data_IF_886648782137
#
_entry.id   IF_886648782137
#
_cell.length_a   1.000
_cell.length_b   1.000
_cell.length_c   1.000
_cell.angle_alpha   90.00
_cell.angle_beta   90.00
_cell.angle_gamma   90.00
#
_symmetry.space_group_name_H-M   'P 1'
#
loop_
_entity.id
_entity.type
_entity.pdbx_description
1 polymer ?
#
# COMPACT_ATOMS: atom_id res chain seq x y z
N UNK A 1 16.99 14.61 9.67
CA UNK A 1 15.96 14.19 8.45
C UNK A 1 16.36 12.77 8.60
N UNK A 2 14.79 11.91 8.11
CA UNK A 2 15.07 10.44 8.01
C UNK A 2 15.76 10.37 6.47
N UNK A 3 16.39 9.19 5.98
CA UNK A 3 17.27 9.07 4.71
C UNK A 3 15.71 8.76 3.95
N UNK A 4 15.13 8.58 3.90
CA UNK A 4 13.78 8.24 3.38
C UNK A 4 12.92 8.91 2.84
N UNK A 5 12.68 9.80 2.17
CA UNK A 5 11.71 10.69 1.83
C UNK A 5 10.30 10.26 2.14
N UNK A 6 10.13 8.89 1.80
CA UNK A 6 8.80 8.45 1.27
C UNK A 6 8.27 7.62 2.67
N UNK A 7 9.02 8.01 4.03
CA UNK A 7 8.30 7.53 4.72
C UNK A 7 7.68 9.24 5.48
N UNK A 8 6.90 8.73 6.01
CA UNK A 8 5.71 10.05 7.06
C UNK A 8 5.45 9.55 8.17
N UNK A 9 5.35 10.72 9.36
CA UNK A 9 5.06 10.56 10.20
C UNK A 9 3.34 10.15 10.72
N UNK A 10 3.30 9.46 11.24
CA UNK A 10 1.76 9.35 12.30
C UNK A 10 1.81 9.89 13.28
N UNK A 11 2.37 10.51 13.85
CA UNK A 11 2.38 11.76 14.75
C UNK A 11 1.12 12.51 14.72
N UNK A 12 0.19 12.33 15.71
CA UNK A 12 -1.09 12.54 16.14
C UNK A 12 -0.92 14.29 15.78
N UNK A 13 0.04 15.29 16.10
CA UNK A 13 0.31 16.61 15.99
C UNK A 13 0.50 17.13 14.52
N UNK A 14 1.54 15.97 13.78
CA UNK A 14 1.56 15.84 12.33
C UNK A 14 0.38 16.01 11.99
N UNK A 15 -0.41 15.09 11.98
CA UNK A 15 -1.49 14.88 11.54
C UNK A 15 -2.61 15.85 11.48
N UNK A 16 -2.60 16.36 12.98
CA UNK A 16 -3.56 17.60 13.13
C UNK A 16 -3.19 18.88 12.54
N UNK A 17 -2.04 18.87 12.62
CA UNK A 17 -1.06 20.07 11.65
C UNK A 17 -1.81 19.85 9.98
N UNK A 18 -1.65 18.62 9.45
CA UNK A 18 -2.30 18.82 7.84
C UNK A 18 -3.60 18.80 8.00
N UNK A 19 -4.24 18.61 8.64
CA UNK A 19 -6.07 18.74 8.59
C UNK A 19 -6.14 20.18 9.48
N UNK A 20 -5.26 20.78 9.80
CA UNK A 20 -5.19 22.31 9.95
C UNK A 20 -5.79 23.12 8.54
N UNK A 21 -4.00 22.92 8.44
CA UNK A 21 -3.48 23.10 7.15
C UNK A 21 -4.69 23.16 5.96
N UNK A 22 -5.11 21.79 5.66
CA UNK A 22 -6.28 21.67 4.72
C UNK A 22 -7.50 22.41 4.92
N UNK A 23 -7.57 22.54 5.83
CA UNK A 23 -8.96 23.58 6.40
C UNK A 23 -8.73 25.25 6.04
N UNK A 24 -7.63 25.35 6.00
CA UNK A 24 -7.48 26.96 6.09
C UNK A 24 -7.07 27.19 4.35
N UNK A 25 -6.73 26.31 3.54
CA UNK A 25 -6.31 26.31 2.22
C UNK A 25 -4.99 25.97 1.68
N UNK A 26 -4.54 25.15 2.88
CA UNK A 26 -3.10 24.88 2.47
C UNK A 26 -1.68 25.20 3.07
N UNK A 27 -2.08 26.69 4.02
CA UNK A 27 -1.30 27.43 4.40
C UNK A 27 -1.74 28.39 5.89
N UNK A 28 -0.38 28.10 6.69
CA UNK A 28 -1.24 28.95 7.81
C UNK A 28 -0.04 29.46 8.20
N UNK A 29 0.40 30.44 8.91
CA UNK A 29 1.32 31.00 10.49
C UNK A 29 1.65 29.89 11.01
N UNK A 30 3.37 29.78 11.54
CA UNK A 30 3.71 29.08 12.46
C UNK A 30 3.39 29.58 13.55
N UNK A 31 2.66 30.66 14.21
CA UNK A 31 2.08 30.75 15.47
C UNK A 31 0.38 30.02 15.26
N UNK A 32 -0.21 30.46 14.09
CA UNK A 32 -1.45 29.68 13.86
C UNK A 32 -1.42 28.34 14.38
N UNK A 33 -0.05 27.64 13.65
CA UNK A 33 -0.41 25.85 13.60
C UNK A 33 -0.07 25.63 15.22
N UNK A 34 0.73 26.64 16.05
CA UNK A 34 1.29 25.67 17.28
C UNK A 34 -0.17 26.71 18.55
N UNK A 35 -0.76 27.39 17.98
CA UNK A 35 -1.66 27.77 18.59
C UNK A 35 -3.42 26.55 18.26
N UNK A 36 -3.51 26.49 17.38
CA UNK A 36 -4.08 25.36 17.06
C UNK A 36 -3.94 23.72 17.52
N UNK A 37 -2.46 23.29 17.44
CA UNK A 37 -2.20 21.93 17.14
C UNK A 37 -1.82 21.59 18.43
N UNK A 38 -0.99 22.71 19.09
CA UNK A 38 -0.16 22.40 20.63
C UNK A 38 -1.22 23.07 21.38
N UNK A 39 -2.28 23.68 21.23
CA UNK A 39 -3.21 24.92 22.32
C UNK A 39 -2.03 25.53 23.35
N UNK A 40 -0.87 26.26 22.92
CA UNK A 40 -0.19 27.42 23.34
C UNK A 40 -0.68 28.66 22.66
N UNK A 41 -1.58 29.49 23.26
CA UNK A 41 -1.98 31.08 22.86
C UNK A 41 -0.83 32.01 22.87
N UNK A 42 -0.95 32.23 21.62
CA UNK A 42 0.10 33.48 21.65
C UNK A 42 1.13 33.20 21.27
N UNK A 43 1.69 32.52 20.81
CA UNK A 43 3.01 32.16 21.21
C UNK A 43 3.74 32.90 20.58
N UNK A 44 5.11 33.58 21.47
CA UNK A 44 6.25 34.02 20.64
C UNK A 44 6.96 33.55 19.20
N UNK A 45 6.74 34.50 18.31
CA UNK A 45 6.76 33.97 16.70
C UNK A 45 8.20 32.94 17.00
N UNK A 46 9.30 33.51 17.47
CA UNK A 46 10.84 32.71 17.24
C UNK A 46 10.59 31.33 17.69
N UNK A 47 9.70 31.03 18.97
CA UNK A 47 9.45 30.00 19.50
C UNK A 47 8.23 29.04 18.38
N UNK A 48 7.39 29.48 17.59
CA UNK A 48 6.38 29.00 17.19
C UNK A 48 6.95 28.28 15.94
N UNK A 49 8.03 29.27 15.47
CA UNK A 49 9.04 28.68 14.42
C UNK A 49 9.84 27.59 14.65
N UNK A 50 10.48 27.77 15.87
CA UNK A 50 11.10 26.30 16.04
C UNK A 50 10.35 24.96 16.30
N UNK A 51 9.08 25.36 17.06
CA UNK A 51 8.28 23.82 17.34
C UNK A 51 8.09 23.13 15.79
N UNK A 52 7.40 24.33 15.17
CA UNK A 52 7.12 24.41 13.30
C UNK A 52 8.05 22.73 12.63
N UNK A 53 9.00 23.80 13.27
CA UNK A 53 10.28 23.64 12.49
C UNK A 53 10.67 21.49 12.83
N UNK A 54 10.55 21.31 13.95
CA UNK A 54 10.61 20.14 14.13
C UNK A 54 9.37 19.39 13.42
N UNK A 55 8.29 19.65 13.56
CA UNK A 55 7.17 18.67 12.69
C UNK A 55 7.80 18.71 11.28
N UNK A 56 7.80 19.54 10.32
CA UNK A 56 8.03 19.77 9.02
C UNK A 56 9.53 19.01 8.89
N UNK A 57 11.00 18.81 9.94
CA UNK A 57 11.76 18.10 9.28
C UNK A 57 11.10 16.75 9.71
N UNK A 58 10.38 15.98 10.03
CA UNK A 58 9.93 14.90 10.10
C UNK A 58 8.45 14.71 9.35
N UNK A 59 8.41 15.12 8.84
CA UNK A 59 7.56 14.88 7.39
C UNK A 59 7.19 15.41 6.00
N UNK A 60 7.40 14.67 5.07
CA UNK A 60 8.09 15.47 3.75
C UNK A 60 6.51 16.22 3.22
N UNK A 61 4.94 15.93 3.58
CA UNK A 61 4.29 16.42 3.29
C UNK A 61 3.92 18.30 4.01
N UNK A 62 4.79 18.69 4.85
CA UNK A 62 4.95 20.07 5.39
C UNK A 62 6.43 20.92 5.02
N UNK A 63 6.38 22.10 5.05
CA UNK A 63 7.20 23.06 4.34
C UNK A 63 6.87 24.23 4.91
N UNK A 64 7.99 24.94 5.20
CA UNK A 64 8.15 26.28 5.64
C UNK A 64 8.34 27.50 4.79
N UNK A 65 7.77 28.48 4.68
CA UNK A 65 8.07 29.21 3.27
C UNK A 65 7.69 30.60 4.26
N UNK A 66 9.27 31.38 4.59
CA UNK A 66 8.97 32.14 5.18
C UNK A 66 8.51 32.08 6.94
N UNK A 67 7.12 32.77 7.01
CA UNK A 67 6.98 32.34 8.59
C UNK A 67 5.58 31.65 8.55
N UNK A 68 5.12 31.32 7.47
CA UNK A 68 4.11 29.85 7.35
C UNK A 68 4.73 29.11 7.38
N UNK A 69 3.82 27.72 7.64
CA UNK A 69 3.86 26.50 7.19
C UNK A 69 2.73 26.05 6.22
N UNK A 70 3.33 25.55 5.08
CA UNK A 70 2.80 24.96 3.97
C UNK A 70 2.38 23.42 3.87
N UNK A 71 1.52 22.95 3.46
CA UNK A 71 1.02 21.69 3.11
C UNK A 71 1.92 21.97 1.04
N UNK A 72 2.88 20.43 1.41
CA UNK A 72 3.71 20.65 0.25
C UNK A 72 2.67 19.35 -0.44
N UNK A 73 2.06 19.42 -1.72
CA UNK A 73 1.42 18.84 -2.70
C UNK A 73 2.16 18.01 -3.57
N UNK A 74 2.07 16.57 -3.44
CA UNK A 74 2.24 15.44 -4.29
C UNK A 74 1.12 15.31 -5.39
N UNK A 75 1.04 16.09 -6.65
CA UNK A 75 0.16 15.47 -7.69
C UNK A 75 0.27 14.21 -8.44
N UNK A 76 0.51 13.36 -7.73
CA UNK A 76 0.38 11.32 -8.42
C UNK A 76 -0.60 11.66 -9.75
N UNK A 77 -1.43 12.58 -9.88
CA UNK A 77 -2.96 12.31 -10.69
C UNK A 77 -2.57 12.54 -11.95
N UNK A 78 -1.43 13.73 -12.31
CA UNK A 78 -1.44 13.82 -13.33
C UNK A 78 -0.49 12.65 -14.03
N UNK A 79 0.89 12.43 -13.34
CA UNK A 79 1.99 11.16 -13.67
C UNK A 79 1.32 10.41 -14.42
N UNK A 80 1.70 10.48 -16.08
CA UNK A 80 1.51 9.84 -17.21
C UNK A 80 2.24 8.29 -16.45
N UNK A 81 1.09 7.45 -17.08
CA UNK A 81 1.39 5.68 -16.76
C UNK A 81 3.06 5.33 -17.68
N UNK A 82 3.49 6.28 -18.18
CA UNK A 82 5.09 5.98 -19.15
C UNK A 82 5.88 6.37 -18.20
N UNK A 83 5.51 7.52 -17.17
CA UNK A 83 7.00 7.91 -16.51
C UNK A 83 6.77 7.65 -15.31
N UNK A 84 5.62 6.95 -14.57
CA UNK A 84 5.50 6.22 -13.16
C UNK A 84 5.90 5.13 -13.20
N UNK A 85 7.10 5.17 -11.99
CA UNK A 85 7.62 3.95 -11.61
C UNK A 85 6.84 2.96 -10.31
N UNK A 86 6.65 1.46 -11.03
CA UNK A 86 5.82 0.83 -9.64
C UNK A 86 6.85 0.06 -9.18
N UNK A 87 6.34 -0.56 -7.89
CA UNK A 87 7.59 -1.70 -7.48
C UNK A 87 6.40 -2.68 -7.14
N UNK A 88 6.16 -3.77 -7.77
CA UNK A 88 4.99 -4.80 -7.78
C UNK A 88 6.41 -5.47 -6.62
N UNK A 89 5.24 -6.49 -5.41
CA UNK A 89 5.72 -6.42 -3.81
C UNK A 89 4.82 -7.89 -3.65
N UNK A 90 4.94 -8.71 -2.93
CA UNK A 90 4.42 -9.95 -2.09
C UNK A 90 5.56 -10.13 -0.82
N UNK A 91 4.60 -10.53 0.14
CA UNK A 91 5.64 -10.74 1.23
C UNK A 91 4.74 -12.17 2.09
N UNK A 92 6.00 -13.12 2.37
CA UNK A 92 5.33 -14.06 3.30
C UNK A 92 5.85 -13.75 4.63
N UNK A 93 4.54 -14.05 5.63
CA UNK A 93 4.41 -14.08 6.85
C UNK A 93 4.73 -15.43 7.80
N UNK A 94 4.43 -14.94 9.38
CA UNK A 94 4.57 -16.17 9.93
C UNK A 94 3.02 -16.14 10.26
N UNK A 95 1.62 -15.53 9.74
CA UNK A 95 0.66 -16.22 9.30
C UNK A 95 -0.29 -14.73 9.24
N UNK A 96 -1.59 -14.37 9.55
CA UNK A 96 -2.63 -13.67 8.51
C UNK A 96 -2.96 -12.51 9.20
N UNK A 97 -2.44 -12.18 10.06
CA UNK A 97 -2.78 -10.82 11.16
C UNK A 97 -1.87 -10.23 11.65
N UNK A 98 -1.06 -9.03 11.52
CA UNK A 98 -0.39 -8.33 11.90
C UNK A 98 -1.00 -7.45 12.81
N UNK A 99 -0.56 -6.76 14.15
CA UNK A 99 0.19 -7.47 15.40
C UNK A 99 -0.20 -9.12 15.23
N UNK A 100 0.35 -10.26 16.05
CA UNK A 100 1.65 -10.28 15.86
C UNK A 100 2.53 -11.23 15.57
N UNK A 101 1.65 -11.55 13.92
CA UNK A 101 2.64 -12.00 12.52
C UNK A 101 3.88 -11.47 12.08
N UNK A 102 4.93 -11.68 11.73
CA UNK A 102 5.94 -11.11 11.31
C UNK A 102 6.49 -11.46 9.58
N UNK A 103 6.96 -10.94 9.34
CA UNK A 103 7.70 -11.06 7.81
C UNK A 103 8.69 -12.09 7.42
N UNK A 104 8.58 -12.79 6.49
CA UNK A 104 9.64 -14.36 6.58
C UNK A 104 10.19 -14.19 5.03
N UNK A 105 9.78 -13.07 4.52
CA UNK A 105 10.03 -13.42 2.91
C UNK A 105 9.73 -12.23 2.03
N UNK A 106 10.73 -11.05 1.01
CA UNK A 106 10.28 -10.19 0.52
C UNK A 106 10.42 -10.25 -0.60
N UNK A 107 9.89 -10.43 -1.96
CA UNK A 107 9.66 -10.79 -3.45
C UNK A 107 9.22 -9.39 -3.78
N UNK A 108 10.14 -8.13 -4.62
CA UNK A 108 9.79 -7.49 -5.62
C UNK A 108 10.28 -7.19 -6.60
N UNK A 109 9.57 -6.03 -7.82
CA UNK A 109 10.18 -6.54 -9.08
C UNK A 109 9.66 -4.63 -9.73
N UNK A 110 10.87 -4.31 -9.96
CA UNK A 110 10.70 -2.79 -10.46
C UNK A 110 10.14 -2.71 -11.61
N UNK A 111 8.90 -2.27 -12.00
CA UNK A 111 8.27 -2.43 -13.39
C UNK A 111 8.83 -0.75 -14.08
N UNK A 112 8.73 -0.63 -15.11
CA UNK A 112 9.15 0.55 -16.08
C UNK A 112 8.81 0.37 -17.58
N UNK A 113 7.69 1.17 -17.86
CA UNK A 113 7.50 1.05 -19.27
C UNK A 113 7.02 -0.04 -19.59
N UNK A 114 5.90 -0.65 -19.21
CA UNK A 114 5.69 -2.05 -19.40
C UNK A 114 6.78 -3.67 -19.01
N UNK A 115 7.75 -3.00 -18.30
CA UNK A 115 8.85 -3.63 -18.75
C UNK A 115 9.55 -4.01 -16.86
N UNK A 116 9.74 -5.46 -16.73
CA UNK A 116 10.34 -5.80 -15.25
C UNK A 116 12.11 -5.12 -15.93
N UNK A 117 12.51 -4.24 -14.71
CA UNK A 117 13.56 -3.71 -14.94
C UNK A 117 14.80 -4.24 -13.82
N UNK A 118 14.53 -4.41 -12.37
CA UNK A 118 15.41 -4.48 -10.80
C UNK A 118 14.42 -5.68 -10.73
N UNK A 119 15.18 -6.17 -9.49
CA UNK A 119 14.40 -7.17 -8.81
C UNK A 119 15.08 -6.98 -7.27
N UNK A 120 14.32 -7.04 -6.19
CA UNK A 120 14.90 -7.25 -4.85
C UNK A 120 14.30 -8.62 -3.97
N UNK A 121 14.95 -9.51 -3.66
CA UNK A 121 14.71 -10.47 -2.66
C UNK A 121 15.46 -10.56 -1.37
N UNK A 122 14.67 -11.06 -0.89
CA UNK A 122 15.39 -11.39 0.98
C UNK A 122 14.59 -12.34 1.51
N UNK A 123 14.92 -13.18 1.86
CA UNK A 123 14.13 -13.92 3.07
C UNK A 123 14.80 -13.12 4.56
N UNK A 124 13.58 -13.29 5.24
CA UNK A 124 13.62 -12.63 6.93
C UNK A 124 13.53 -13.45 8.16
N UNK A 125 14.47 -12.93 8.63
CA UNK A 125 14.22 -13.30 10.47
C UNK A 125 13.26 -12.76 10.90
N UNK A 126 12.10 -13.68 11.22
CA UNK A 126 10.97 -12.79 12.09
C UNK A 126 11.13 -12.72 13.21
N UNK A 127 12.22 -13.35 14.17
CA UNK A 127 12.86 -13.32 15.44
C UNK A 127 11.13 -13.60 16.39
N UNK A 128 10.50 -14.68 15.68
CA UNK A 128 9.37 -15.45 15.90
C UNK A 128 9.24 -16.81 15.86
N UNK A 129 8.90 -17.90 16.34
CA UNK A 129 8.47 -19.18 15.98
C UNK A 129 7.86 -19.24 14.85
N UNK A 130 8.22 -19.40 13.57
CA UNK A 130 7.26 -19.89 12.38
C UNK A 130 5.98 -21.06 12.74
N UNK A 131 5.02 -20.79 12.57
CA UNK A 131 4.03 -22.20 12.90
C UNK A 131 4.09 -23.16 12.08
N UNK A 132 3.96 -24.02 11.65
CA UNK A 132 3.83 -25.47 10.94
C UNK A 132 2.96 -25.38 10.16
N UNK A 133 1.47 -24.82 10.33
CA UNK A 133 0.83 -24.99 9.30
C UNK A 133 1.16 -24.26 7.98
N UNK A 134 1.92 -22.59 8.68
CA UNK A 134 2.83 -21.99 7.59
C UNK A 134 4.22 -22.22 6.77
N UNK A 135 4.77 -22.86 7.90
CA UNK A 135 5.78 -23.41 7.15
C UNK A 135 5.51 -24.50 6.27
N UNK A 136 4.05 -24.88 5.95
CA UNK A 136 3.88 -26.05 5.29
C UNK A 136 3.27 -25.37 3.70
N UNK A 137 2.60 -24.28 3.98
CA UNK A 137 2.25 -23.38 3.21
C UNK A 137 2.89 -22.81 2.21
N UNK A 138 4.47 -22.06 2.90
CA UNK A 138 4.72 -21.42 2.34
C UNK A 138 6.70 -22.07 2.25
N UNK A 139 6.62 -23.45 2.28
CA UNK A 139 7.76 -23.98 2.40
C UNK A 139 9.08 -23.32 3.69
N UNK A 140 8.75 -22.19 3.93
CA UNK A 140 9.65 -21.37 4.88
C UNK A 140 9.80 -22.00 6.14
N UNK A 141 10.61 -22.32 6.85
CA UNK A 141 10.76 -23.05 7.74
C UNK A 141 11.83 -22.23 8.44
N UNK A 142 11.73 -22.65 10.16
CA UNK A 142 12.73 -21.73 11.05
C UNK A 142 13.99 -22.18 10.70
N UNK A 143 14.13 -22.74 10.91
CA UNK A 143 16.03 -23.51 10.04
C UNK A 143 16.28 -22.97 9.21
N UNK A 144 15.46 -22.35 7.65
CA UNK A 144 16.00 -21.44 6.52
C UNK A 144 16.19 -19.72 7.18
N UNK A 145 15.56 -19.33 8.10
CA UNK A 145 15.31 -18.04 8.09
C UNK A 145 16.18 -17.63 9.35
N UNK A 146 16.57 -18.46 10.42
CA UNK A 146 17.06 -17.94 11.45
C UNK A 146 18.47 -17.61 11.48
N UNK A 147 19.14 -17.94 10.08
CA UNK A 147 20.09 -16.66 9.89
C UNK A 147 20.57 -15.84 8.70
N UNK A 148 19.09 -15.23 8.41
CA UNK A 148 18.49 -14.89 7.57
C UNK A 148 18.63 -13.51 8.15
N UNK A 149 18.92 -12.37 7.30
CA UNK A 149 18.73 -11.17 7.69
C UNK A 149 17.69 -10.90 8.50
N UNK A 150 17.36 -9.87 9.45
CA UNK A 150 16.35 -9.02 9.89
C UNK A 150 15.66 -8.08 9.51
N UNK A 151 14.35 -8.31 9.61
CA UNK A 151 13.53 -6.77 9.23
C UNK A 151 14.59 -5.43 8.77
N UNK A 152 15.32 -5.25 10.05
CA UNK A 152 16.32 -3.65 10.90
C UNK A 152 17.67 -3.57 9.86
N UNK A 153 17.90 -4.93 9.33
CA UNK A 153 19.06 -5.27 8.41
C UNK A 153 18.50 -5.00 6.58
N UNK A 154 17.27 -5.57 6.35
CA UNK A 154 17.28 -5.01 5.08
C UNK A 154 16.22 -4.18 4.56
N UNK A 155 15.80 -3.23 5.64
CA UNK A 155 14.87 -2.29 5.61
C UNK A 155 15.63 -0.75 4.57
N UNK A 156 16.90 -0.98 4.97
CA UNK A 156 17.86 0.10 4.40
C UNK A 156 17.58 -0.10 2.43
N UNK A 157 17.75 -1.27 1.95
CA UNK A 157 18.16 -1.69 0.79
C UNK A 157 16.62 -1.35 0.01
N UNK A 158 15.61 -1.97 0.55
CA UNK A 158 14.01 -1.83 0.67
C UNK A 158 13.17 -0.46 0.34
N UNK A 159 13.80 -0.08 1.52
CA UNK A 159 13.58 1.55 1.55
C UNK A 159 14.16 2.33 0.22
N UNK A 160 15.41 2.12 0.02
CA UNK A 160 15.26 3.02 -1.03
C UNK A 160 15.66 2.15 -2.60
N UNK A 161 14.62 1.01 -2.59
CA UNK A 161 14.35 0.00 -3.74
C UNK A 161 12.85 0.37 -3.81
N UNK A 162 12.15 0.69 -3.18
CA UNK A 162 10.87 0.94 -3.76
C UNK A 162 10.64 2.45 -3.86
N UNK A 163 11.84 3.60 -3.06
CA UNK A 163 11.44 5.18 -3.39
C UNK A 163 10.44 5.68 -3.42
N UNK A 164 10.02 6.65 -3.95
CA UNK A 164 8.50 7.25 -4.45
C UNK A 164 7.87 6.35 -5.52
N UNK A 165 8.33 4.88 -5.57
CA UNK A 165 7.48 4.40 -6.51
C UNK A 165 6.04 4.14 -6.55
N UNK A 166 4.81 3.99 -7.02
CA UNK A 166 3.72 3.21 -6.75
C UNK A 166 3.94 1.99 -6.43
N UNK A 167 3.28 1.68 -5.19
CA UNK A 167 3.33 0.58 -4.82
C UNK A 167 2.32 -0.87 -5.38
N UNK A 168 2.76 -1.72 -5.62
CA UNK A 168 1.81 -2.87 -6.38
C UNK A 168 1.77 -4.40 -5.61
N UNK A 169 0.52 -4.85 -5.28
CA UNK A 169 0.63 -6.19 -4.58
C UNK A 169 -1.04 -6.99 -4.82
N UNK A 170 -0.82 -7.79 -5.07
CA UNK A 170 -2.06 -8.74 -5.07
C UNK A 170 -3.06 -9.78 -3.57
N UNK A 171 -3.97 -8.33 -3.48
CA UNK A 171 -4.46 -8.17 -1.93
C UNK A 171 -3.59 -7.14 -1.69
N UNK A 172 -2.95 -5.81 -2.23
CA UNK A 172 -2.15 -5.10 -1.65
C UNK A 172 -2.72 -4.44 -0.01
N UNK A 173 -3.88 -4.54 0.85
CA UNK A 173 -3.98 -3.99 1.73
C UNK A 173 -3.28 -5.00 2.85
N UNK A 174 -3.27 -6.06 2.17
CA UNK A 174 -2.35 -6.87 3.21
C UNK A 174 -1.01 -6.83 3.14
N UNK A 175 -0.52 -7.05 2.40
CA UNK A 175 1.12 -6.76 2.18
C UNK A 175 1.00 -5.43 2.77
N UNK A 176 0.91 -3.99 2.09
CA UNK A 176 1.34 -2.70 3.15
C UNK A 176 0.65 -2.93 4.59
N UNK A 177 -0.01 -3.50 4.64
CA UNK A 177 -0.31 -3.44 6.27
C UNK A 177 1.20 -4.17 7.54
N UNK A 178 1.82 -5.08 6.76
CA UNK A 178 2.49 -5.93 7.09
C UNK A 178 4.03 -5.14 7.17
N UNK A 179 4.05 -4.65 5.85
CA UNK A 179 5.64 -3.40 5.65
C UNK A 179 5.23 -2.06 6.37
N UNK A 180 4.08 -1.73 7.05
CA UNK A 180 4.03 -1.06 7.86
C UNK A 180 3.97 -0.97 8.95
N UNK A 181 3.81 -2.37 9.63
CA UNK A 181 3.76 -2.69 10.70
C UNK A 181 5.42 -2.65 11.07
N UNK A 182 6.42 -3.44 10.41
CA UNK A 182 7.62 -3.32 10.06
C UNK A 182 8.14 -2.02 10.01
N UNK A 183 7.71 -1.33 9.49
CA UNK A 183 8.81 -0.05 9.30
C UNK A 183 8.40 0.73 10.58
N UNK A 184 6.94 0.88 11.37
CA UNK A 184 6.80 1.29 12.41
C UNK A 184 7.92 1.10 13.44
N UNK A 185 8.03 -0.41 13.65
CA UNK A 185 8.74 -1.22 14.58
C UNK A 185 10.40 -0.44 14.82
N UNK A 186 10.55 -0.70 13.14
CA UNK A 186 12.28 0.41 13.06
C UNK A 186 12.12 1.96 13.48
N UNK A 187 10.91 2.36 12.58
CA UNK A 187 11.10 4.75 12.80
C UNK A 187 9.37 3.93 13.27
N UNK A 188 9.57 4.43 14.59
CA UNK A 188 8.75 5.22 15.32
C UNK A 188 7.65 6.05 14.87
N UNK A 189 5.99 5.93 15.12
CA UNK A 189 5.69 7.07 14.16
C UNK A 189 5.45 6.98 13.04
N UNK A 190 6.27 6.37 11.68
CA UNK A 190 6.35 6.25 11.21
C UNK A 190 6.00 4.97 9.86
N UNK A 191 5.19 5.82 9.14
CA UNK A 191 4.36 4.67 8.09
C UNK A 191 5.41 5.09 6.62
N UNK A 192 4.93 4.20 5.28
CA UNK A 192 5.16 4.86 3.90
C UNK A 192 3.90 5.83 3.22
N UNK A 193 4.81 6.59 2.71
CA UNK A 193 3.72 7.45 1.85
C UNK A 193 3.34 6.76 0.25
N UNK A 194 3.77 5.57 -0.06
CA UNK A 194 4.15 5.44 -1.53
C UNK A 194 2.55 4.94 -1.16
N UNK A 195 2.03 5.71 -2.71
CA UNK A 195 0.65 5.05 -3.00
C UNK A 195 0.61 3.85 -3.79
N UNK A 196 -0.86 3.06 -3.37
CA UNK A 196 -0.71 1.56 -3.65
C UNK A 196 -1.91 0.81 -4.38
N UNK A 197 -1.29 0.07 -5.39
CA UNK A 197 -2.77 -0.12 -6.06
C UNK A 197 -2.52 -1.61 -5.78
N UNK A 198 -4.32 -2.68 -5.85
CA UNK A 198 -4.24 -4.06 -5.98
C UNK A 198 -5.13 -4.38 -6.79
N UNK A 199 -4.12 -5.17 -7.45
CA UNK A 199 -4.47 -5.82 -8.56
C UNK A 199 -5.54 -6.93 -8.73
N UNK A 200 -6.13 -7.11 -7.62
CA UNK A 200 -7.48 -7.86 -7.14
C UNK A 200 -8.20 -6.69 -7.76
N UNK A 201 -8.31 -5.40 -7.45
CA UNK A 201 -9.63 -4.55 -7.49
C UNK A 201 -9.35 -4.11 -9.20
N UNK A 202 -8.10 -3.97 -9.83
CA UNK A 202 -7.83 -3.45 -10.98
C UNK A 202 -8.31 -5.03 -11.65
N UNK A 203 -8.21 -6.13 -11.95
CA UNK A 203 -9.08 -7.52 -12.53
C UNK A 203 -10.10 -7.54 -12.46
N UNK A 204 -10.50 -7.14 -11.19
CA UNK A 204 -12.31 -7.41 -11.29
C UNK A 204 -12.91 -5.87 -12.63
N UNK A 205 -12.26 -4.92 -12.55
CA UNK A 205 -13.12 -4.02 -13.06
C UNK A 205 -12.53 -4.22 -14.65
N UNK A 206 -11.32 -4.49 -15.08
CA UNK A 206 -10.98 -4.42 -16.30
C UNK A 206 -11.21 -6.64 -17.02
N UNK A 207 -11.54 -7.34 -16.10
CA UNK A 207 -11.87 -8.37 -16.22
C UNK A 207 -12.40 -9.06 -15.70
N UNK A 208 -14.39 -8.92 -16.04
CA UNK A 208 -15.37 -9.18 -15.15
C UNK A 208 -15.83 -10.44 -15.32
N UNK A 209 -15.30 -11.28 -16.17
CA UNK A 209 -15.70 -12.62 -16.66
C UNK A 209 -14.73 -13.48 -16.02
N UNK A 210 -13.80 -13.54 -15.34
CA UNK A 210 -13.19 -14.13 -14.68
C UNK A 210 -13.69 -14.99 -13.59
N UNK A 211 -13.26 -16.36 -13.69
CA UNK A 211 -13.88 -16.89 -12.47
C UNK A 211 -13.82 -16.36 -11.33
N UNK A 212 -12.70 -16.43 -11.13
CA UNK A 212 -11.87 -15.54 -9.30
C UNK A 212 -11.06 -14.94 -9.51
N UNK A 213 -11.07 -14.16 -8.78
CA UNK A 213 -9.26 -12.80 -8.89
C UNK A 213 -8.55 -13.21 -8.47
N UNK A 214 -8.22 -15.10 -8.01
CA UNK A 214 -6.87 -15.22 -7.09
C UNK A 214 -5.63 -15.32 -8.25
N UNK A 215 -4.74 -15.29 -7.64
CA UNK A 215 -3.22 -15.01 -8.17
C UNK A 215 -2.86 -15.87 -8.98
N UNK A 216 -3.34 -17.04 -8.86
CA UNK A 216 -3.19 -18.65 -9.70
C UNK A 216 -4.39 -18.75 -10.84
N UNK A 217 -5.42 -18.20 -11.24
CA UNK A 217 -6.82 -18.01 -12.07
C UNK A 217 -6.40 -17.13 -12.94
N UNK A 218 -5.78 -15.82 -12.55
CA UNK A 218 -5.04 -14.74 -13.45
C UNK A 218 -3.75 -15.06 -13.98
N UNK A 219 -3.21 -15.46 -13.11
CA UNK A 219 -1.62 -16.22 -13.67
C UNK A 219 -2.21 -17.16 -14.85
N UNK A 220 -2.88 -18.30 -14.87
CA UNK A 220 -3.65 -19.05 -15.77
C UNK A 220 -4.39 -18.36 -17.25
N UNK A 221 -5.32 -16.97 -16.51
CA UNK A 221 -6.08 -16.54 -17.81
C UNK A 221 -5.01 -15.94 -18.82
N UNK A 222 -3.84 -14.82 -18.51
CA UNK A 222 -2.28 -14.02 -19.50
C UNK A 222 -1.20 -15.49 -19.64
N UNK A 223 -1.99 -16.84 -19.18
CA UNK A 223 -0.53 -17.60 -19.53
C UNK A 223 0.97 -17.60 -18.93
N UNK A 224 0.89 -16.95 -17.51
CA UNK A 224 2.02 -16.43 -16.83
C UNK A 224 2.51 -17.69 -15.74
N UNK A 225 3.48 -18.31 -15.90
CA UNK A 225 3.58 -19.86 -15.56
C UNK A 225 3.61 -18.89 -13.78
N UNK A 226 3.38 -19.79 -12.72
CA UNK A 226 3.22 -19.68 -11.83
C UNK A 226 4.04 -21.45 -10.60
N UNK A 227 5.07 -21.69 -10.46
CA UNK A 227 5.66 -22.47 -10.28
C UNK A 227 5.53 -23.25 -8.88
N UNK A 228 6.36 -22.31 -7.60
CA UNK A 228 5.92 -22.56 -6.38
C UNK A 228 5.07 -21.07 -6.14
N UNK A 229 3.50 -21.63 -5.87
CA UNK A 229 3.01 -20.53 -5.42
C UNK A 229 3.10 -20.39 -3.87
N UNK A 230 3.01 -19.39 -3.31
CA UNK A 230 3.23 -19.30 -1.73
C UNK A 230 5.15 -19.16 -1.42
N UNK A 231 5.86 -18.67 -2.33
CA UNK A 231 7.14 -17.95 -2.55
C UNK A 231 7.32 -16.72 -2.55
N UNK A 232 7.72 -15.92 -2.17
CA UNK A 232 7.54 -14.07 -2.29
C UNK A 232 8.00 -13.93 -3.49
N UNK A 233 8.87 -14.01 -3.94
CA UNK A 233 9.57 -13.61 -5.22
C UNK A 233 8.62 -14.22 -6.51
N UNK A 234 8.13 -15.36 -6.28
CA UNK A 234 7.72 -15.76 -7.23
C UNK A 234 6.24 -15.55 -7.56
N UNK A 235 5.70 -14.93 -6.09
CA UNK A 235 3.81 -14.49 -6.21
C UNK A 235 4.32 -13.13 -6.57
N UNK A 236 5.46 -12.39 -6.04
CA UNK A 236 5.32 -11.41 -6.82
C UNK A 236 5.76 -10.90 -8.21
N UNK A 237 6.68 -12.03 -9.33
CA UNK A 237 6.75 -11.79 -10.01
C UNK A 237 5.67 -12.20 -11.12
N UNK A 238 5.05 -12.97 -11.22
CA UNK A 238 3.49 -13.87 -11.45
C UNK A 238 2.69 -12.13 -11.57
N UNK A 239 2.64 -11.82 -10.08
CA UNK A 239 2.05 -10.77 -10.22
C UNK A 239 2.15 -9.30 -11.26
N UNK A 240 3.47 -8.71 -10.87
CA UNK A 240 4.35 -8.27 -11.86
C UNK A 240 3.90 -8.40 -13.62
N UNK A 241 4.21 -9.62 -14.01
CA UNK A 241 3.46 -9.80 -15.15
C UNK A 241 1.59 -9.32 -15.63
N UNK A 242 1.18 -10.22 -14.27
CA UNK A 242 0.16 -10.01 -14.49
C UNK A 242 -0.45 -8.35 -14.39
N UNK A 243 -0.04 -7.44 -13.49
CA UNK A 243 0.17 -6.09 -13.49
C UNK A 243 0.36 -5.79 -15.29
N UNK A 244 1.69 -6.10 -15.76
CA UNK A 244 1.70 -5.43 -16.57
C UNK A 244 0.64 -5.71 -17.70
N UNK A 245 0.17 -6.44 -17.96
CA UNK A 245 -1.26 -6.96 -18.98
C UNK A 245 -2.41 -5.98 -18.38
N UNK A 246 -2.65 -5.94 -17.39
CA UNK A 246 -3.81 -4.98 -16.80
C UNK A 246 -3.47 -3.43 -17.24
N UNK A 247 -2.29 -2.95 -17.28
CA UNK A 247 -1.92 -1.63 -17.41
C UNK A 247 -1.98 -1.38 -19.09
N UNK A 248 -1.51 -2.53 -19.99
CA UNK A 248 -1.88 -2.60 -21.15
C UNK A 248 -3.34 -2.55 -21.67
N UNK A 249 -4.28 -3.58 -21.05
CA UNK A 249 -5.80 -2.97 -21.29
C UNK A 249 -6.12 -1.45 -20.75
N UNK A 250 -5.70 -1.28 -19.32
CA UNK A 250 -6.07 0.45 -19.27
C UNK A 250 -5.52 1.50 -20.30
N UNK A 251 -4.99 1.16 -20.58
CA UNK A 251 -3.95 2.26 -21.88
C UNK A 251 -4.97 1.96 -23.30
N UNK A 252 -5.00 0.51 -23.74
CA UNK A 252 -5.77 0.01 -24.91
C UNK A 252 -7.26 0.26 -25.20
N UNK A 253 -7.92 -0.86 -24.12
CA UNK A 253 -9.42 -0.41 -24.11
C UNK A 253 -10.16 0.64 -23.38
N UNK A 254 -9.27 1.40 -22.00
CA UNK A 254 -10.49 1.90 -21.57
C UNK A 254 -9.56 3.38 -21.35
N UNK A 255 -8.56 3.62 -22.25
CA UNK A 255 -7.65 4.88 -22.65
C UNK A 255 -7.49 5.84 -21.77
N UNK A 256 -7.29 4.97 -20.59
CA UNK A 256 -6.31 5.51 -18.80
C UNK A 256 -4.59 5.58 -19.35
N UNK A 257 -4.26 6.71 -19.48
CA UNK A 257 -2.95 7.40 -19.71
C UNK A 257 -2.22 7.82 -18.50
N UNK A 258 -2.96 7.98 -17.71
CA UNK A 258 -2.08 8.51 -16.50
C UNK A 258 -2.74 7.75 -14.16
N UNK A 259 -2.13 8.53 -13.85
CA UNK A 259 -2.38 7.67 -12.60
C UNK A 259 -3.94 7.94 -12.12
N UNK A 260 -4.05 9.47 -12.74
CA UNK A 260 -5.23 9.84 -12.08
C UNK A 260 -6.94 9.09 -12.68
N UNK A 261 -6.91 8.83 -13.93
CA UNK A 261 -6.95 7.95 -14.52
C UNK A 261 -7.72 6.59 -13.78
N UNK A 262 -6.08 6.06 -13.60
CA UNK A 262 -6.44 4.89 -13.06
C UNK A 262 -7.24 4.68 -11.65
N UNK A 263 -6.81 5.61 -10.76
CA UNK A 263 -7.41 6.05 -9.36
C UNK A 263 -8.97 6.22 -9.66
N UNK A 264 -9.18 6.87 -10.55
CA UNK A 264 -10.39 7.43 -11.24
C UNK A 264 -11.16 5.90 -11.46
N UNK A 265 -10.74 4.65 -12.02
CA UNK A 265 -11.40 3.53 -12.54
C UNK A 265 -11.43 2.69 -11.35
N UNK A 266 -10.31 2.80 -10.55
CA UNK A 266 -10.17 2.25 -9.33
C UNK A 266 -10.83 2.13 -8.07
N UNK A 267 -11.71 3.70 -8.08
CA UNK A 267 -12.92 3.86 -7.26
C UNK A 267 -14.29 3.65 -7.53
N UNK A 268 -14.67 3.41 -6.06
CA UNK A 268 -16.20 2.44 -5.81
C UNK A 268 -17.29 3.23 -6.55
N UNK A 269 -17.31 4.18 -7.26
CA UNK A 269 -18.76 4.17 -7.68
C UNK A 269 -18.90 3.71 -9.14
N UNK A 270 -20.05 2.88 -9.20
CA UNK A 270 -20.83 2.13 -10.12
C UNK A 270 -20.72 0.41 -10.03
N UNK A 271 -20.80 -0.12 -9.18
CA UNK A 271 -21.44 -1.58 -9.12
C UNK A 271 -23.10 -1.07 -9.10
N UNK A 272 -23.67 -0.89 -10.05
CA UNK A 272 -24.96 -1.02 -9.93
C UNK A 272 -25.44 -2.60 -10.62
N UNK A 273 -24.85 -3.21 -9.82
CA UNK A 273 -25.76 -4.77 -9.70
C UNK A 273 -26.78 -4.66 -10.54
N UNK A 274 -27.27 -5.22 -12.12
CA UNK A 274 -27.91 -4.99 -12.49
C UNK A 274 -29.05 -6.72 -12.24
N UNK A 275 -29.56 -6.32 -11.36
CA UNK A 275 -30.79 -7.73 -10.68
C UNK A 275 -31.59 -7.67 -11.98
N UNK A 276 -31.99 -8.88 -12.25
CA UNK A 276 -32.92 -9.61 -13.16
C UNK A 276 -33.86 -9.69 -12.42
N UNK A 277 -35.22 -8.52 -12.50
CA UNK A 277 -36.68 -8.09 -12.32
C UNK A 277 -37.23 -9.45 -12.63
N UNK A 278 -36.88 -10.61 -11.63
CA UNK A 278 -38.08 -11.53 -11.66
C UNK A 278 -39.49 -11.37 -10.93
N UNK A 279 -40.45 -10.77 -11.75
CA UNK A 279 -41.34 -10.74 -10.86
C UNK A 279 -42.00 -12.21 -10.34
N UNK A 280 -42.63 -12.38 -8.98
CA UNK A 280 -42.81 -13.57 -8.06
C UNK A 280 -43.44 -12.94 -6.68
N UNK A 281 -44.98 -13.11 -7.32
CA UNK A 281 -45.97 -12.86 -6.30
C UNK A 281 -45.40 -13.47 -4.77
N UNK A 282 -46.21 -12.30 -3.68
CA UNK A 282 -46.22 -13.16 -2.73
C UNK A 282 -47.12 -14.38 -2.22
N UNK A 283 -46.28 -15.42 -1.67
CA UNK A 283 -46.74 -16.41 -0.84
C UNK A 283 -45.93 -16.74 0.44
N UNK A 284 -46.70 -16.17 1.41
CA UNK A 284 -46.19 -16.87 2.83
C UNK A 284 -45.96 -18.27 3.02
N UNK A 285 -45.03 -18.83 3.77
CA UNK A 285 -44.79 -20.46 4.00
C UNK A 285 -45.13 -20.34 5.35
N UNK A 286 -46.51 -21.29 5.83
CA UNK A 286 -46.80 -21.54 7.47
C UNK A 286 -45.99 -22.16 8.22
N UNK A 287 -45.64 -22.02 9.59
CA UNK A 287 -44.98 -22.49 10.48
C UNK A 287 -46.12 -23.79 10.58
N UNK A 288 -45.04 -25.16 10.53
CA UNK A 288 -45.37 -26.32 10.84
C UNK A 288 -44.12 -26.93 11.56
N UNK A 289 -44.62 -27.07 12.70
CA UNK A 289 -43.49 -27.60 13.28
C UNK A 289 -43.79 -28.82 13.45
N UNK A 290 -42.78 -30.11 13.62
CA UNK A 290 -42.38 -31.54 14.25
C UNK A 290 -41.29 -32.08 13.81
N UNK A 291 -41.28 -32.85 15.11
CA UNK A 291 -39.97 -33.34 15.88
C UNK A 291 -39.13 -34.65 14.92
N UNK A 292 -37.69 -34.69 15.04
CA UNK A 292 -37.33 -35.86 15.03
C UNK A 292 -35.54 -35.62 15.64
#
# INVERSE_FOLDING_TARGET
MLPYPNLISDSLLINLTIDFLTSVGGSASAVAVVDYTMNISNPNPALARLLVADLVARDSRLAINGDDVTLVETDHDSIALSDAGFVVFDLETTGAKTPPCRVTEIGAYRVRNGKIVEEFHSLVNPETPIPFFISMLTGITDEMVKDAPKFSEVADGFLRFIGDSILVAHNAGFDMRFLNHEVGRLFEDYRLRNPSLCTVQLSRRLLPDVENHKLKTLAEHYSVALVNHHRANEDAWATAKIFINLLEQLQTQHGVSDLGGVWALNSKKNYVRTGKVTTGEFAEPEYHADAA
#
